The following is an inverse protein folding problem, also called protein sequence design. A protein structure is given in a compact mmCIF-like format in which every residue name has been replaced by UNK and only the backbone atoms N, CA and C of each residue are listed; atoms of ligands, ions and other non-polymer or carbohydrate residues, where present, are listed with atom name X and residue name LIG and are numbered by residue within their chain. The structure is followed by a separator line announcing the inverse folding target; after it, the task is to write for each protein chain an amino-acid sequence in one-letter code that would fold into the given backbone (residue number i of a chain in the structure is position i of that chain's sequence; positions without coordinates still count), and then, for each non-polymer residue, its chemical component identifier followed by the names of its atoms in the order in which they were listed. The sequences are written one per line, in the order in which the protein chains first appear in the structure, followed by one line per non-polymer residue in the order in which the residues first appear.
data_IF_923102518332
#
_entry.id   IF_923102518332
#
_cell.length_a   1.000
_cell.length_b   1.000
_cell.length_c   1.000
_cell.angle_alpha   90.00
_cell.angle_beta   90.00
_cell.angle_gamma   90.00
#
_symmetry.space_group_name_H-M   'P 1'
#
loop_
_entity.id
_entity.type
_entity.pdbx_description
1 polymer ?
#
# COMPACT_ATOMS: atom_id res chain seq x y z
N UNK A 1 -0.34 44.96 -29.62
CA UNK A 1 0.96 45.06 -28.38
C UNK A 1 -0.03 44.69 -27.24
N UNK A 2 0.36 43.70 -26.46
CA UNK A 2 0.20 42.87 -25.65
C UNK A 2 -0.16 41.48 -25.41
N UNK A 3 1.20 41.36 -24.68
CA UNK A 3 1.92 39.99 -24.60
C UNK A 3 1.03 39.77 -23.18
N UNK A 4 0.17 38.61 -23.23
CA UNK A 4 -0.59 38.04 -21.97
C UNK A 4 0.44 36.87 -22.16
N UNK A 5 1.00 36.20 -20.48
CA UNK A 5 1.48 35.78 -20.15
C UNK A 5 1.87 34.38 -20.48
N UNK A 6 2.11 33.17 -21.20
CA UNK A 6 2.06 32.15 -20.84
C UNK A 6 2.95 31.06 -20.69
N UNK A 7 3.01 31.72 -18.95
CA UNK A 7 3.83 30.93 -17.99
C UNK A 7 4.16 30.00 -17.13
N UNK A 8 2.66 29.23 -16.64
CA UNK A 8 2.16 28.78 -15.91
C UNK A 8 1.85 27.40 -16.44
N UNK A 9 1.75 26.87 -17.18
CA UNK A 9 1.74 25.24 -18.13
C UNK A 9 2.00 24.41 -18.03
N UNK A 10 3.88 24.84 -18.05
CA UNK A 10 4.56 23.89 -18.69
C UNK A 10 5.86 23.22 -17.40
N UNK A 11 4.90 23.23 -16.33
CA UNK A 11 5.53 21.82 -15.16
C UNK A 11 5.39 20.81 -14.66
N UNK A 12 4.53 20.41 -15.21
CA UNK A 12 4.24 18.85 -15.05
C UNK A 12 4.30 17.87 -15.45
N UNK A 13 5.19 18.34 -16.73
CA UNK A 13 5.58 16.98 -17.97
C UNK A 13 6.82 17.00 -17.71
N UNK A 14 7.38 15.60 -16.75
CA UNK A 14 8.91 14.80 -16.64
C UNK A 14 9.29 15.05 -15.66
N UNK A 15 8.66 15.06 -14.32
CA UNK A 15 9.57 13.53 -13.38
C UNK A 15 8.48 12.98 -12.85
N UNK A 16 8.88 11.65 -12.92
CA UNK A 16 8.17 10.50 -12.13
C UNK A 16 8.28 11.31 -10.97
N UNK A 17 7.21 11.27 -9.52
CA UNK A 17 7.31 11.53 -8.42
C UNK A 17 8.43 10.18 -7.79
N UNK A 18 9.64 10.82 -7.26
CA UNK A 18 11.09 10.56 -6.95
C UNK A 18 10.81 9.95 -5.66
N UNK A 19 9.93 8.88 -5.41
CA UNK A 19 9.80 8.17 -4.25
C UNK A 19 10.34 7.76 -3.78
N UNK A 20 11.83 7.50 -3.54
CA UNK A 20 13.08 6.98 -2.83
C UNK A 20 13.65 8.00 -1.81
N UNK A 21 13.21 9.09 -1.93
CA UNK A 21 14.05 10.06 -0.93
C UNK A 21 14.09 9.50 0.71
N UNK A 22 12.74 9.01 1.27
CA UNK A 22 12.83 8.16 2.66
C UNK A 22 13.64 7.13 2.91
N UNK A 23 13.57 5.96 1.75
CA UNK A 23 14.25 5.02 2.10
C UNK A 23 15.95 5.04 1.84
N UNK A 24 16.30 6.02 0.47
CA UNK A 24 17.75 6.46 0.69
C UNK A 24 18.43 6.99 1.94
N UNK A 25 17.74 8.22 2.49
CA UNK A 25 17.71 8.48 3.60
C UNK A 25 18.03 7.29 4.93
N UNK A 26 17.19 5.97 4.89
CA UNK A 26 17.29 5.51 5.46
C UNK A 26 18.21 3.96 5.45
N UNK A 27 18.36 3.98 4.15
CA UNK A 27 20.06 2.83 3.94
C UNK A 27 21.23 4.24 3.97
N UNK A 28 21.23 5.41 4.11
CA UNK A 28 22.03 6.26 4.46
C UNK A 28 22.25 6.20 5.78
N UNK A 29 21.76 6.41 6.47
CA UNK A 29 21.23 6.09 8.08
C UNK A 29 21.87 4.95 8.61
N UNK A 30 21.62 3.91 7.93
CA UNK A 30 21.91 2.62 8.58
C UNK A 30 22.77 2.13 8.03
N UNK A 31 23.77 2.66 6.74
CA UNK A 31 25.17 2.39 6.19
C UNK A 31 26.20 3.46 7.81
N UNK A 32 25.64 4.62 8.17
CA UNK A 32 26.19 5.69 8.89
C UNK A 32 26.38 4.45 10.28
N UNK A 33 25.41 3.80 10.35
CA UNK A 33 25.28 3.35 12.13
C UNK A 33 25.87 1.70 11.83
N UNK A 34 26.26 1.51 10.75
CA UNK A 34 27.05 0.10 10.38
C UNK A 34 28.82 0.44 10.28
N UNK A 35 29.08 2.03 9.83
CA UNK A 35 30.18 2.46 10.04
C UNK A 35 30.65 3.03 11.74
N UNK A 36 29.70 3.20 12.15
CA UNK A 36 29.96 3.63 13.98
C UNK A 36 30.10 2.60 14.36
N UNK A 37 29.26 1.59 14.32
CA UNK A 37 29.91 0.48 15.33
C UNK A 37 30.93 -0.41 14.73
N UNK A 38 31.61 -0.67 13.58
CA UNK A 38 32.67 -1.25 13.19
C UNK A 38 33.81 -0.16 13.51
N UNK A 39 33.50 0.92 13.75
CA UNK A 39 35.03 2.25 14.38
C UNK A 39 35.02 1.75 15.77
N UNK A 40 33.31 1.71 16.28
CA UNK A 40 33.58 1.62 17.46
C UNK A 40 34.40 -0.01 17.66
N UNK A 41 34.02 -0.97 17.19
CA UNK A 41 34.43 -2.32 17.18
C UNK A 41 35.84 -2.47 16.95
N UNK A 42 36.63 -1.33 16.50
CA UNK A 42 37.91 -1.09 15.97
C UNK A 42 38.56 -0.72 17.38
N UNK A 43 38.19 0.20 17.83
CA UNK A 43 38.48 1.01 19.07
C UNK A 43 38.28 -0.23 20.39
N UNK A 44 37.26 -0.64 20.27
CA UNK A 44 37.30 -1.58 21.10
C UNK A 44 36.81 -2.84 21.12
N UNK A 45 37.50 -3.84 20.70
CA UNK A 45 37.86 -5.06 20.32
C UNK A 45 37.12 -5.98 21.05
N UNK A 46 36.79 -5.65 22.51
CA UNK A 46 35.73 -6.23 23.54
C UNK A 46 34.47 -6.24 23.24
N UNK A 47 33.83 -5.01 22.58
CA UNK A 47 32.82 -4.68 21.62
C UNK A 47 32.47 -5.82 20.48
N UNK A 48 33.66 -6.55 19.85
CA UNK A 48 33.31 -6.97 19.01
C UNK A 48 32.74 -8.54 19.07
N UNK A 49 33.69 -8.68 20.22
CA UNK A 49 33.92 -10.43 21.17
C UNK A 49 32.24 -10.73 21.90
N UNK A 50 31.90 -9.27 22.21
CA UNK A 50 30.23 -9.38 22.83
C UNK A 50 29.51 -9.69 21.69
N UNK A 51 28.95 -8.86 20.66
CA UNK A 51 28.39 -8.48 19.43
C UNK A 51 28.62 -10.37 18.89
N UNK A 52 29.86 -10.84 18.36
CA UNK A 52 29.80 -12.35 17.63
C UNK A 52 29.32 -13.19 19.11
N UNK A 53 29.38 -13.39 20.09
CA UNK A 53 28.53 -13.77 21.51
C UNK A 53 27.47 -13.66 21.48
N UNK A 54 26.59 -12.52 21.10
CA UNK A 54 25.83 -12.27 21.44
C UNK A 54 24.62 -13.14 19.69
N UNK A 55 25.68 -12.67 18.64
CA UNK A 55 24.75 -13.11 17.59
C UNK A 55 24.94 -14.81 17.46
N UNK A 56 26.33 -15.03 17.98
CA UNK A 56 26.27 -16.70 18.11
C UNK A 56 25.08 -17.54 18.91
N UNK A 57 24.62 -16.85 20.09
CA UNK A 57 23.79 -16.97 20.96
C UNK A 57 22.30 -17.19 20.02
N UNK A 58 22.07 -15.78 19.47
CA UNK A 58 20.62 -16.37 18.33
C UNK A 58 20.92 -16.88 17.58
N UNK A 59 21.86 -17.33 17.14
CA UNK A 59 22.12 -18.43 16.00
C UNK A 59 21.50 -20.22 16.10
N UNK A 60 22.07 -19.83 17.76
CA UNK A 60 22.01 -21.53 19.08
C UNK A 60 20.57 -21.46 18.73
N UNK A 61 20.18 -19.86 19.56
CA UNK A 61 18.83 -19.96 20.01
C UNK A 61 17.61 -20.65 19.03
N UNK A 62 17.98 -19.77 17.36
CA UNK A 62 17.26 -20.04 16.62
C UNK A 62 17.26 -21.19 15.80
N UNK A 63 18.32 -22.38 16.38
CA UNK A 63 18.27 -23.75 15.88
C UNK A 63 17.88 -24.36 16.93
N UNK A 64 17.39 -24.21 18.17
CA UNK A 64 16.99 -24.81 19.37
C UNK A 64 15.39 -24.37 19.09
N UNK A 65 15.15 -23.51 18.42
CA UNK A 65 13.56 -22.57 18.71
C UNK A 65 12.72 -23.76 17.32
N UNK A 66 11.82 -24.00 17.82
CA UNK A 66 10.71 -24.89 17.11
C UNK A 66 9.45 -24.15 16.73
N UNK A 67 9.59 -22.62 16.62
CA UNK A 67 8.24 -22.27 16.36
C UNK A 67 8.12 -21.35 14.62
N UNK A 68 8.94 -21.96 13.73
CA UNK A 68 9.08 -21.33 12.33
C UNK A 68 8.13 -21.54 11.65
N UNK A 69 8.13 -20.37 10.85
CA UNK A 69 7.43 -19.98 9.59
C UNK A 69 5.95 -19.51 10.54
N UNK A 70 5.78 -18.98 11.36
CA UNK A 70 4.30 -18.62 12.05
C UNK A 70 4.36 -17.16 11.86
N UNK A 71 4.44 -16.24 10.97
CA UNK A 71 4.98 -15.10 10.99
C UNK A 71 5.18 -14.12 10.13
N UNK A 72 4.61 -13.41 9.26
CA UNK A 72 4.64 -12.38 8.46
C UNK A 72 5.62 -11.87 8.51
N UNK A 73 5.93 -10.91 7.53
CA UNK A 73 7.90 -10.10 7.84
C UNK A 73 6.38 -8.55 7.35
N UNK A 74 5.58 -8.16 8.42
CA UNK A 74 4.80 -6.86 8.13
C UNK A 74 4.09 -6.62 9.86
N UNK A 75 4.58 -6.16 10.35
CA UNK A 75 4.55 -4.94 11.95
C UNK A 75 4.83 -6.58 12.54
N UNK A 76 5.19 -7.51 12.41
CA UNK A 76 5.45 -8.44 13.97
C UNK A 76 4.12 -8.72 13.51
N UNK A 77 3.48 -9.31 12.39
CA UNK A 77 1.94 -9.67 12.22
C UNK A 77 1.46 -11.00 13.32
N UNK A 78 0.16 -11.32 13.65
CA UNK A 78 -0.53 -12.18 14.44
C UNK A 78 0.49 -13.49 13.92
N UNK A 79 0.12 -14.22 15.15
CA UNK A 79 0.25 -15.77 14.45
C UNK A 79 -0.10 -16.43 13.56
N UNK A 80 0.29 -17.06 12.46
CA UNK A 80 -0.16 -17.40 11.31
C UNK A 80 -1.22 -19.00 11.66
N UNK A 81 -0.70 -19.45 12.96
CA UNK A 81 -2.14 -20.53 13.28
C UNK A 81 -2.73 -20.34 13.52
N UNK A 82 -3.70 -19.04 13.72
CA UNK A 82 -5.01 -18.93 13.61
C UNK A 82 -5.57 -18.99 12.63
N UNK A 83 -5.32 -19.38 11.99
CA UNK A 83 -5.99 -19.25 11.04
C UNK A 83 -5.79 -21.02 9.73
N UNK A 84 -5.80 -20.87 8.85
CA UNK A 84 -6.73 -23.03 8.36
C UNK A 84 -5.45 -23.01 7.50
N UNK A 85 -4.47 -24.24 7.44
CA UNK A 85 -3.40 -24.18 6.96
C UNK A 85 -3.66 -24.07 5.45
N UNK A 86 -4.63 -24.34 4.65
CA UNK A 86 -4.79 -23.72 3.32
C UNK A 86 -4.11 -22.03 3.29
N UNK A 87 -4.80 -21.68 4.28
CA UNK A 87 -4.58 -20.13 3.88
C UNK A 87 -3.11 -19.28 4.08
N UNK A 88 -2.66 -20.22 5.72
CA UNK A 88 -1.55 -20.37 5.92
C UNK A 88 -0.49 -20.54 4.49
N UNK A 89 -0.37 -21.99 3.89
CA UNK A 89 -0.02 -22.01 3.05
C UNK A 89 0.05 -21.10 1.67
N UNK A 90 -0.79 -20.31 1.47
CA UNK A 90 -1.39 -18.89 0.49
C UNK A 90 -0.06 -17.85 1.24
N UNK A 91 -0.43 -17.69 2.31
CA UNK A 91 0.20 -16.66 2.62
C UNK A 91 2.02 -16.85 2.76
N UNK A 92 2.63 -17.72 3.05
CA UNK A 92 4.13 -18.28 2.81
C UNK A 92 4.36 -17.97 1.28
N UNK A 93 3.33 -18.85 0.32
CA UNK A 93 3.75 -18.87 -1.21
C UNK A 93 3.82 -17.45 -1.64
N UNK A 94 2.97 -16.35 -0.95
CA UNK A 94 2.87 -14.99 -1.20
C UNK A 94 4.11 -14.15 -0.87
N UNK A 95 4.36 -14.47 0.47
CA UNK A 95 6.11 -13.81 0.77
C UNK A 95 7.08 -13.94 -0.06
N UNK A 96 7.22 -15.72 -0.38
CA UNK A 96 8.19 -15.79 -1.22
C UNK A 96 7.96 -15.36 -2.56
N UNK A 97 7.25 -15.09 -2.98
CA UNK A 97 6.46 -14.21 -4.45
C UNK A 97 6.64 -13.14 -4.75
N UNK A 98 6.20 -12.18 -3.51
CA UNK A 98 6.71 -10.59 -3.50
C UNK A 98 7.99 -9.95 -3.77
N UNK A 99 8.95 -11.56 -2.85
CA UNK A 99 9.54 -10.86 -2.97
C UNK A 99 10.98 -11.25 -4.09
N UNK A 100 10.38 -11.84 -5.43
CA UNK A 100 10.66 -11.59 -7.05
C UNK A 100 9.97 -10.10 -7.53
N UNK A 101 8.79 -9.62 -6.92
CA UNK A 101 7.99 -8.75 -7.57
C UNK A 101 8.66 -7.14 -7.31
N UNK A 102 9.46 -7.21 -6.42
CA UNK A 102 10.17 -5.68 -5.97
C UNK A 102 9.98 -4.51 -6.54
N UNK A 103 9.21 -3.48 -6.92
CA UNK A 103 9.38 -2.07 -7.26
C UNK A 103 10.26 -1.21 -6.44
N UNK A 104 11.05 -0.33 -6.94
CA UNK A 104 11.23 0.77 -6.31
C UNK A 104 10.51 2.30 -6.83
N UNK A 105 9.49 1.92 -7.80
CA UNK A 105 7.97 2.70 -8.03
C UNK A 105 6.88 2.07 -7.30
N UNK A 106 5.96 3.52 -6.94
CA UNK A 106 5.08 2.97 -6.31
C UNK A 106 3.68 2.73 -7.27
N UNK A 107 3.24 1.28 -6.70
CA UNK A 107 2.72 0.17 -7.73
C UNK A 107 1.70 0.67 -8.35
N UNK A 108 0.67 1.67 -7.64
CA UNK A 108 -0.56 2.06 -8.26
C UNK A 108 -0.28 2.83 -9.79
N UNK A 109 0.97 4.32 -9.33
CA UNK A 109 1.18 4.61 -10.63
C UNK A 109 1.85 4.06 -11.80
N UNK A 110 2.42 2.65 -11.28
CA UNK A 110 3.37 2.17 -12.22
C UNK A 110 2.56 1.45 -13.30
N UNK A 111 1.47 0.43 -12.56
CA UNK A 111 0.22 -0.31 -13.34
C UNK A 111 -0.66 0.47 -14.16
N UNK A 112 -0.96 1.84 -13.64
CA UNK A 112 -1.82 3.17 -14.13
C UNK A 112 -1.10 3.55 -15.74
N UNK A 113 0.82 3.80 -15.55
CA UNK A 113 1.13 4.16 -16.98
C UNK A 113 1.21 2.95 -17.57
N UNK A 114 1.45 1.69 -17.08
CA UNK A 114 1.85 0.81 -17.67
C UNK A 114 0.26 -0.36 -18.71
N UNK A 115 -0.83 0.27 -17.98
CA UNK A 115 -2.27 -0.20 -18.93
C UNK A 115 -2.20 -0.76 -20.58
N UNK A 116 -2.28 -1.41 -20.62
CA UNK A 116 -2.29 -1.82 -22.31
C UNK A 116 -3.39 -0.48 -22.86
N UNK A 117 -3.15 -0.04 -23.55
CA UNK A 117 -4.00 1.37 -24.35
C UNK A 117 -5.13 0.47 -25.29
N UNK A 118 -6.35 1.38 -24.46
CA UNK A 118 -8.09 0.68 -24.84
C UNK A 118 -8.12 -0.05 -25.62
N UNK A 119 -8.63 -1.00 -25.54
CA UNK A 119 -9.34 -2.02 -26.53
C UNK A 119 -9.88 -1.24 -27.71
N UNK A 120 -10.27 -1.31 -28.95
CA UNK A 120 -10.81 -0.54 -29.85
C UNK A 120 -12.57 -0.92 -29.65
N UNK A 121 -12.22 -2.07 -29.36
CA UNK A 121 -13.85 -2.90 -28.85
C UNK A 121 -14.61 -2.39 -27.82
N UNK A 122 -13.99 -1.81 -26.74
CA UNK A 122 -14.39 -1.36 -25.18
C UNK A 122 -13.81 0.28 -25.37
N UNK A 123 -14.61 1.16 -25.98
CA UNK A 123 -14.13 2.67 -25.80
C UNK A 123 -14.45 3.11 -24.33
N UNK A 124 -15.22 2.23 -23.65
CA UNK A 124 -15.68 2.29 -22.23
C UNK A 124 -14.36 1.62 -21.23
N UNK A 125 -13.68 1.75 -20.43
CA UNK A 125 -12.77 1.01 -19.77
C UNK A 125 -12.97 1.64 -18.46
N UNK A 126 -12.92 1.08 -17.37
CA UNK A 126 -13.18 0.87 -15.99
C UNK A 126 -11.75 1.49 -15.48
N UNK A 127 -11.34 2.30 -14.77
CA UNK A 127 -10.07 2.14 -13.92
C UNK A 127 -10.87 3.36 -12.93
N UNK A 128 -11.11 2.10 -11.60
CA UNK A 128 -11.88 2.61 -9.83
C UNK A 128 -10.76 2.37 -9.02
N UNK A 129 -10.97 3.63 -8.34
CA UNK A 129 -10.16 3.52 -6.86
C UNK A 129 -10.89 4.00 -5.88
N UNK A 130 -10.67 2.37 -4.78
CA UNK A 130 -11.68 2.66 -3.79
C UNK A 130 -10.97 2.88 -2.48
N UNK A 131 -11.53 3.90 -1.44
CA UNK A 131 -10.79 4.68 -0.72
C UNK A 131 -9.65 5.57 -1.15
N UNK A 132 -10.53 7.23 -1.34
CA UNK A 132 -9.39 7.77 -1.72
C UNK A 132 -8.44 9.11 -1.18
N UNK A 133 -9.59 8.99 0.41
CA UNK A 133 -9.10 10.57 1.12
C UNK A 133 -9.67 11.55 0.50
N UNK A 134 -8.27 12.32 0.52
CA UNK A 134 -8.22 13.77 -0.43
C UNK A 134 -8.23 13.17 -1.98
N UNK A 135 -8.37 12.32 -2.40
CA UNK A 135 -8.46 11.80 -4.11
C UNK A 135 -6.64 11.91 -4.80
N UNK A 136 -5.99 12.19 -3.93
CA UNK A 136 -4.38 12.20 -4.94
C UNK A 136 -4.27 10.90 -5.99
N UNK A 137 -4.29 9.86 -4.95
CA UNK A 137 -4.35 8.47 -5.78
C UNK A 137 -5.19 8.56 -7.29
N UNK A 138 -6.26 9.07 -6.97
CA UNK A 138 -7.24 9.33 -8.33
C UNK A 138 -6.42 10.17 -9.11
N UNK A 139 -5.92 11.00 -8.75
CA UNK A 139 -5.59 12.27 -10.06
C UNK A 139 -4.26 11.77 -10.11
N UNK A 140 -3.43 10.67 -10.00
CA UNK A 140 -1.80 10.86 -9.61
C UNK A 140 -2.31 9.74 -10.99
N UNK A 141 -3.07 8.55 -10.65
CA UNK A 141 -3.45 7.54 -11.28
C UNK A 141 -4.24 8.19 -12.72
N UNK A 142 -4.71 9.06 -12.78
CA UNK A 142 -5.42 9.49 -14.39
C UNK A 142 -4.01 10.31 -15.15
N UNK A 143 -2.98 11.10 -14.35
CA UNK A 143 -2.17 11.82 -14.74
C UNK A 143 -1.40 10.20 -15.24
N UNK A 144 -1.10 9.24 -14.81
CA UNK A 144 -0.34 8.21 -15.05
C UNK A 144 -0.53 7.28 -16.63
N UNK A 145 -2.21 7.09 -16.43
CA UNK A 145 -2.76 6.34 -17.62
C UNK A 145 -3.38 7.22 -18.63
N UNK A 146 -3.48 8.76 -18.43
CA UNK A 146 -4.01 9.39 -19.33
C UNK A 146 -5.08 8.82 -19.82
N UNK A 147 -6.55 8.55 -18.92
CA UNK A 147 -7.63 8.00 -18.83
C UNK A 147 -8.31 8.45 -17.95
N UNK A 148 -9.80 7.96 -17.53
CA UNK A 148 -11.05 8.22 -16.39
C UNK A 148 -10.39 7.81 -15.94
N UNK A 149 -10.47 8.39 -14.20
CA UNK A 149 -10.35 7.76 -13.38
C UNK A 149 -11.36 8.10 -12.01
N UNK A 150 -12.46 6.94 -11.80
CA UNK A 150 -13.60 6.72 -10.66
C UNK A 150 -12.74 6.56 -9.29
N UNK A 151 -13.12 7.91 -8.44
CA UNK A 151 -12.25 7.79 -6.73
C UNK A 151 -13.60 7.18 -6.11
N UNK A 152 -14.02 6.38 -5.69
CA UNK A 152 -15.22 6.13 -4.35
C UNK A 152 -14.82 6.60 -2.83
N UNK A 153 -15.25 7.27 -2.56
CA UNK A 153 -14.91 7.30 -0.84
C UNK A 153 -15.96 8.03 -0.07
N UNK A 154 -16.57 7.83 0.78
CA UNK A 154 -17.47 8.61 1.77
C UNK A 154 -16.73 10.42 2.35
N UNK A 155 -15.15 10.29 2.03
CA UNK A 155 -14.77 11.63 2.44
C UNK A 155 -15.47 12.62 3.65
N UNK A 156 -15.51 11.07 4.77
CA UNK A 156 -16.06 11.90 6.01
C UNK A 156 -14.71 11.23 6.95
N UNK A 157 -13.83 10.27 6.03
CA UNK A 157 -13.16 9.90 7.03
C UNK A 157 -13.34 8.24 6.92
N UNK A 158 -12.48 7.48 8.61
CA UNK A 158 -12.57 5.76 8.22
C UNK A 158 -14.65 5.88 9.09
N UNK A 159 -15.06 4.88 8.75
CA UNK A 159 -16.72 5.04 9.13
C UNK A 159 -16.59 3.94 9.69
N UNK A 160 -15.94 2.34 10.33
CA UNK A 160 -15.27 1.38 10.96
C UNK A 160 -14.47 1.98 11.48
N UNK A 161 -14.00 0.98 12.99
CA UNK A 161 -13.02 0.37 13.43
C UNK A 161 -11.97 -0.11 12.61
N UNK A 162 -10.37 0.13 11.89
CA UNK A 162 -10.05 -0.57 11.80
C UNK A 162 -8.75 -1.25 12.81
N UNK A 163 -9.12 -2.67 12.68
CA UNK A 163 -8.55 -3.48 13.12
C UNK A 163 -7.34 -4.16 12.21
N UNK A 164 -6.22 -3.82 12.44
CA UNK A 164 -4.32 -4.00 11.61
C UNK A 164 -3.85 -5.23 12.53
N UNK A 165 -4.51 -5.97 12.65
CA UNK A 165 -4.30 -7.38 13.11
C UNK A 165 -4.54 -7.62 14.56
N UNK A 166 -3.78 -7.88 15.42
CA UNK A 166 -4.10 -7.96 16.81
C UNK A 166 -3.31 -7.06 17.71
N UNK A 167 -2.82 -5.70 17.03
CA UNK A 167 -1.94 -5.05 17.05
C UNK A 167 -2.29 -3.36 17.35
N UNK A 168 -3.23 -2.97 16.43
CA UNK A 168 -3.77 -1.71 16.46
C UNK A 168 -5.34 -1.58 16.56
N UNK A 169 -5.97 -1.23 16.81
CA UNK A 169 -7.34 -0.37 16.10
C UNK A 169 -7.52 1.30 16.28
N UNK A 170 -7.39 1.50 14.72
CA UNK A 170 -7.38 3.21 14.47
C UNK A 170 -8.77 3.10 14.74
N UNK A 171 -9.84 3.84 15.43
CA UNK A 171 -10.70 4.30 15.12
C UNK A 171 -12.05 4.81 14.25
N UNK A 172 -12.56 4.32 14.15
CA UNK A 172 -13.75 5.17 12.97
C UNK A 172 -13.73 6.62 13.76
N UNK A 173 -13.72 7.26 12.46
CA UNK A 173 -13.72 9.27 12.57
C UNK A 173 -11.97 9.65 12.52
N UNK A 174 -10.65 8.50 12.50
CA UNK A 174 -9.44 8.91 11.78
C UNK A 174 -9.77 9.14 10.70
N UNK A 175 -8.43 10.16 10.31
CA UNK A 175 -8.69 10.59 8.91
C UNK A 175 -10.07 11.74 8.73
N UNK A 176 -10.38 11.72 9.28
CA UNK A 176 -11.73 13.02 9.46
C UNK A 176 -11.18 14.05 8.60
N UNK A 177 -11.74 14.45 8.00
CA UNK A 177 -11.54 15.64 6.59
C UNK A 177 -11.98 17.13 8.01
N UNK A 178 -12.35 16.86 8.71
CA UNK A 178 -12.70 17.82 9.81
C UNK A 178 -11.91 18.04 11.35
N UNK A 179 -10.59 17.65 11.49
CA UNK A 179 -9.51 17.65 11.76
C UNK A 179 -8.52 18.49 11.56
N UNK A 180 -8.47 20.12 12.75
CA UNK A 180 -7.57 21.03 12.21
C UNK A 180 -6.20 20.70 11.53
N UNK A 181 -5.49 20.07 12.31
CA UNK A 181 -3.96 19.18 11.51
C UNK A 181 -4.58 18.59 10.02
N UNK A 182 -5.25 17.58 9.97
CA UNK A 182 -5.81 17.29 8.47
C UNK A 182 -6.29 18.46 7.63
N UNK A 183 -7.11 19.54 8.03
CA UNK A 183 -7.49 20.41 7.05
C UNK A 183 -6.30 21.55 6.82
N UNK A 184 -5.47 21.75 7.57
CA UNK A 184 -4.42 21.99 7.37
C UNK A 184 -3.41 21.62 6.11
N UNK A 185 -2.79 20.40 6.79
CA UNK A 185 -2.19 18.95 5.44
C UNK A 185 -2.69 19.49 4.04
N UNK A 186 -4.11 19.35 3.86
CA UNK A 186 -5.41 19.28 2.84
C UNK A 186 -5.11 20.60 2.01
N UNK A 187 -5.26 21.45 2.51
CA UNK A 187 -4.80 22.81 1.94
C UNK A 187 -3.59 23.06 1.42
N UNK A 188 -2.75 22.31 2.51
CA UNK A 188 -1.30 22.71 1.88
C UNK A 188 -1.16 21.87 0.66
N UNK A 189 -1.94 20.80 0.18
CA UNK A 189 -1.30 20.28 -1.02
C UNK A 189 -2.28 20.84 -2.07
N UNK A 190 -2.85 21.85 -1.77
CA UNK A 190 -3.70 22.37 -3.11
C UNK A 190 -4.89 21.84 -2.91
N UNK A 191 -5.45 20.78 -1.82
CA UNK A 191 -6.61 20.27 -2.16
C UNK A 191 -7.67 21.29 -1.50
N UNK A 192 -8.93 21.77 -1.96
CA UNK A 192 -9.96 22.54 -1.07
C UNK A 192 -11.56 22.14 -1.56
N UNK A 193 -12.30 20.89 -0.13
CA UNK A 193 -13.32 20.33 -0.55
C UNK A 193 -14.10 21.54 -0.72
N UNK A 194 -15.25 20.83 -1.82
CA UNK A 194 -16.35 21.68 -1.95
C UNK A 194 -17.42 20.53 -1.79
N UNK A 195 -18.62 21.52 -0.91
CA UNK A 195 -19.74 20.10 -0.50
C UNK A 195 -19.50 18.78 0.23
N UNK A 196 -17.99 18.85 0.68
CA UNK A 196 -17.33 17.53 0.84
C UNK A 196 -16.30 16.94 -0.04
N UNK A 197 -16.80 16.79 -1.23
CA UNK A 197 -16.16 16.81 -2.53
C UNK A 197 -14.35 17.14 -2.36
N UNK A 198 -13.39 16.63 -2.79
CA UNK A 198 -12.58 17.02 -3.44
C UNK A 198 -12.44 17.41 -5.27
N UNK A 199 -11.90 18.84 -5.33
CA UNK A 199 -11.93 18.82 -6.69
C UNK A 199 -10.88 17.88 -7.93
N UNK A 200 -11.57 17.92 -9.33
CA UNK A 200 -10.83 17.16 -10.03
C UNK A 200 -9.62 17.67 -10.46
N UNK A 201 -9.25 19.27 -10.28
CA UNK A 201 -8.27 19.74 -10.20
C UNK A 201 -7.43 19.65 -11.73
N UNK A 202 -8.41 19.97 -13.10
CA UNK A 202 -8.23 19.73 -14.08
C UNK A 202 -7.94 18.44 -14.65
N UNK A 203 -8.10 17.17 -14.03
CA UNK A 203 -7.50 16.01 -14.52
C UNK A 203 -8.64 15.21 -14.82
N UNK A 204 -8.83 14.17 -15.88
CA UNK A 204 -9.68 13.26 -15.65
C UNK A 204 -9.95 12.44 -14.61
N UNK A 205 -10.89 12.72 -13.67
CA UNK A 205 -11.27 12.63 -12.32
C UNK A 205 -12.79 11.97 -12.38
N UNK A 206 -13.29 11.76 -11.91
CA UNK A 206 -14.77 11.54 -11.06
C UNK A 206 -15.14 10.92 -9.72
N UNK A 207 -15.06 12.06 -8.86
CA UNK A 207 -15.50 11.39 -7.61
C UNK A 207 -16.64 11.07 -7.28
N UNK A 208 -17.11 9.89 -6.64
CA UNK A 208 -17.87 9.59 -6.05
C UNK A 208 -18.22 9.64 -4.64
N UNK A 209 -19.45 10.35 -3.98
CA UNK A 209 -19.50 10.06 -2.51
C UNK A 209 -20.23 9.40 -1.78
N UNK A 210 -20.06 8.89 -1.34
CA UNK A 210 -20.68 7.52 -0.72
C UNK A 210 -19.87 6.06 -0.18
N UNK A 211 -21.09 5.57 1.05
CA UNK A 211 -20.36 4.19 1.06
C UNK A 211 -20.46 3.12 -0.08
N UNK A 212 -18.99 2.76 -0.48
CA UNK A 212 -18.87 1.65 -1.90
C UNK A 212 -19.90 0.27 -1.56
N UNK A 213 -20.79 0.26 -0.81
CA UNK A 213 -22.01 -0.50 -0.49
C UNK A 213 -23.19 -0.01 -0.93
N UNK A 214 -23.42 1.21 -1.11
CA UNK A 214 -24.07 2.27 -1.51
C UNK A 214 -23.94 2.33 -3.27
N UNK A 215 -22.98 2.99 -3.67
CA UNK A 215 -22.00 3.65 -4.72
C UNK A 215 -21.76 2.58 -6.05
N UNK A 216 -21.14 1.47 -5.61
CA UNK A 216 -20.83 1.04 -6.83
C UNK A 216 -21.56 -0.15 -7.66
N UNK A 217 -22.76 -0.96 -6.81
CA UNK A 217 -23.36 -1.33 -7.57
C UNK A 217 -24.40 -0.32 -8.86
N UNK A 218 -24.91 0.70 -8.07
CA UNK A 218 -25.91 1.95 -9.14
C UNK A 218 -24.61 2.21 -10.39
N UNK A 219 -23.45 2.97 -10.12
CA UNK A 219 -22.27 3.35 -10.72
C UNK A 219 -21.75 2.41 -12.09
N UNK A 220 -21.72 0.72 -11.79
CA UNK A 220 -21.73 0.14 -13.02
C UNK A 220 -22.91 -0.67 -13.58
N UNK A 221 -23.83 -0.29 -12.75
CA UNK A 221 -25.24 -0.29 -13.25
C UNK A 221 -25.38 0.55 -14.89
N UNK A 222 -24.99 1.38 -14.36
CA UNK A 222 -24.78 2.76 -15.87
C UNK A 222 -24.31 2.04 -16.56
N UNK A 223 -23.06 1.28 -16.49
CA UNK A 223 -22.05 1.14 -17.44
C UNK A 223 -21.72 -0.64 -17.39
N UNK A 224 -23.08 -1.02 -18.15
CA UNK A 224 -23.16 -2.35 -18.20
C UNK A 224 -22.00 -3.58 -18.64
N UNK A 225 -21.71 -3.30 -19.99
CA UNK A 225 -20.46 -4.08 -20.88
C UNK A 225 -18.66 -2.97 -20.55
N UNK A 226 -19.42 -2.53 -19.57
CA UNK A 226 -17.39 -1.59 -19.36
C UNK A 226 -16.94 -2.28 -18.32
N UNK A 227 -15.48 -3.26 -18.63
CA UNK A 227 -14.52 -3.76 -18.36
C UNK A 227 -13.73 -2.87 -17.59
N UNK A 228 -13.45 -3.21 -16.35
CA UNK A 228 -12.36 -3.03 -15.10
C UNK A 228 -11.21 -3.31 -15.34
N UNK A 229 -10.22 -2.82 -15.96
CA UNK A 229 -8.86 -2.74 -16.23
C UNK A 229 -7.87 -2.47 -15.01
N UNK A 230 -8.00 -1.66 -14.31
CA UNK A 230 -7.60 -1.08 -13.14
C UNK A 230 -8.43 -0.98 -12.08
N UNK A 231 -8.15 -2.02 -11.06
CA UNK A 231 -8.93 -2.04 -9.75
C UNK A 231 -7.96 -1.51 -8.25
N UNK A 232 -8.35 -1.08 -8.00
CA UNK A 232 -7.15 0.04 -6.71
C UNK A 232 -8.14 0.11 -5.56
N UNK A 233 -7.85 -0.92 -4.53
CA UNK A 233 -8.35 -1.36 -3.15
C UNK A 233 -7.29 -0.69 -2.19
N UNK A 234 -8.05 0.50 -1.44
CA UNK A 234 -7.41 0.98 0.17
C UNK A 234 -8.84 1.05 0.85
N UNK A 235 -9.59 -0.21 0.76
CA UNK A 235 -11.02 -0.12 1.85
C UNK A 235 -10.92 -0.04 3.22
N UNK A 236 -9.02 -0.92 3.52
CA UNK A 236 -8.89 -1.02 4.87
C UNK A 236 -9.10 -2.34 5.76
N UNK A 237 -11.35 -2.86 5.62
CA UNK A 237 -11.11 -3.54 6.35
C UNK A 237 -11.94 -4.85 5.60
N UNK A 238 -11.83 -5.89 5.88
CA UNK A 238 -12.14 -7.24 5.10
C UNK A 238 -13.27 -7.47 4.65
N UNK A 239 -14.70 -6.95 5.22
CA UNK A 239 -15.82 -6.44 4.40
C UNK A 239 -15.97 -5.77 2.86
N UNK A 240 -15.46 -4.45 3.50
CA UNK A 240 -15.51 -3.52 2.30
C UNK A 240 -14.88 -4.33 1.51
N UNK A 241 -13.45 -4.79 1.39
CA UNK A 241 -12.67 -5.32 0.22
C UNK A 241 -13.83 -6.53 -0.16
N UNK A 242 -14.16 -7.52 0.66
CA UNK A 242 -14.51 -8.55 -0.11
C UNK A 242 -15.91 -7.82 -0.57
N UNK A 243 -16.47 -6.83 -0.11
CA UNK A 243 -18.09 -6.44 -0.96
C UNK A 243 -17.74 -6.10 -2.02
N UNK A 244 -16.31 -4.93 -2.33
CA UNK A 244 -16.00 -4.33 -3.66
C UNK A 244 -15.46 -5.38 -4.55
N UNK A 245 -14.84 -6.59 -4.36
CA UNK A 245 -14.43 -7.49 -5.18
C UNK A 245 -15.69 -8.08 -5.31
N UNK A 246 -16.57 -8.50 -4.66
CA UNK A 246 -17.61 -9.16 -5.33
C UNK A 246 -18.89 -8.27 -6.13
N UNK A 247 -19.07 -7.25 -5.82
CA UNK A 247 -19.99 -6.41 -6.89
C UNK A 247 -19.24 -6.30 -8.13
N UNK A 248 -17.59 -6.01 -8.13
CA UNK A 248 -17.33 -5.83 -9.39
C UNK A 248 -17.01 -7.34 -10.44
N UNK A 249 -17.48 -8.34 -9.43
CA UNK A 249 -17.15 -9.61 -10.13
C UNK A 249 -17.06 -10.28 -11.16
N UNK A 250 -18.25 -9.44 -12.04
CA UNK A 250 -18.83 -9.59 -13.66
C UNK A 250 -17.87 -8.64 -14.18
N UNK A 251 -17.04 -7.53 -13.94
CA UNK A 251 -16.46 -7.00 -14.74
C UNK A 251 -15.07 -6.65 -14.84
N UNK A 252 -14.40 -7.58 -14.53
CA UNK A 252 -13.22 -8.08 -14.47
C UNK A 252 -12.61 -9.27 -15.80
N UNK A 253 -11.51 -8.96 -16.49
CA UNK A 253 -11.38 -10.06 -17.78
C UNK A 253 -9.96 -10.07 -17.50
N UNK A 254 -9.48 -10.85 -18.05
CA UNK A 254 -7.97 -11.48 -18.36
C UNK A 254 -7.35 -10.06 -19.16
N UNK A 255 -6.34 -10.11 -18.01
CA UNK A 255 -5.44 -8.30 -17.94
C UNK A 255 -5.81 -7.41 -17.37
N UNK A 256 -7.60 -7.76 -16.38
CA UNK A 256 -7.60 -7.00 -15.60
C UNK A 256 -6.31 -6.81 -13.99
N UNK A 257 -6.00 -5.83 -14.13
CA UNK A 257 -4.36 -5.45 -12.69
C UNK A 257 -5.91 -4.85 -11.37
N UNK A 258 -5.18 -5.58 -10.33
CA UNK A 258 -5.94 -5.09 -9.17
C UNK A 258 -4.61 -5.06 -8.38
N UNK A 259 -4.54 -3.74 -7.85
CA UNK A 259 -3.47 -3.31 -6.82
C UNK A 259 -4.30 -2.86 -5.56
N UNK A 260 -3.53 -3.28 -4.11
CA UNK A 260 -3.74 -3.53 -2.81
C UNK A 260 -2.89 -2.47 -2.18
N UNK A 261 -3.04 -1.41 -1.15
CA UNK A 261 -3.09 -0.78 -0.60
C UNK A 261 -1.85 -1.71 0.50
N UNK A 262 -2.91 -2.15 1.34
CA UNK A 262 -2.70 -2.81 2.25
C UNK A 262 -2.35 -5.00 2.41
N UNK A 263 -2.00 -5.22 1.00
CA UNK A 263 -2.43 -6.25 0.91
C UNK A 263 -1.10 -7.30 1.85
N UNK A 264 -0.55 -6.88 2.52
CA UNK A 264 0.50 -7.64 3.97
C UNK A 264 -0.12 -7.69 5.21
N UNK A 265 -1.82 -6.87 5.71
CA UNK A 265 -2.67 -6.85 6.46
C UNK A 265 -3.15 -8.60 6.64
N UNK A 266 -3.16 -9.51 7.42
CA UNK A 266 -3.46 -10.61 6.93
C UNK A 266 -4.81 -11.26 7.52
N UNK A 267 -5.76 -10.25 8.00
CA UNK A 267 -6.89 -10.25 8.41
C UNK A 267 -7.60 -9.75 7.37
N UNK A 268 -7.21 -8.42 6.50
CA UNK A 268 -8.11 -7.68 5.53
C UNK A 268 -7.35 -7.66 4.25
N UNK A 269 -7.35 -6.99 3.49
CA UNK A 269 -7.40 -7.27 1.16
C UNK A 269 -7.08 -8.65 1.29
N UNK A 270 -5.62 -9.39 1.72
CA UNK A 270 -5.63 -10.69 1.71
C UNK A 270 -5.81 -11.67 1.43
N UNK A 271 -6.82 -11.50 2.64
CA UNK A 271 -7.78 -12.56 2.89
C UNK A 271 -8.75 -12.39 1.97
N UNK A 272 -9.70 -10.90 1.96
CA UNK A 272 -10.77 -11.05 1.05
C UNK A 272 -10.59 -11.47 -0.08
N UNK A 273 -9.29 -10.88 -0.89
CA UNK A 273 -8.77 -11.64 -1.95
C UNK A 273 -8.49 -13.04 -1.85
N UNK A 274 -8.31 -13.89 -1.03
CA UNK A 274 -7.67 -15.39 -1.02
C UNK A 274 -9.03 -16.12 -1.02
N UNK A 275 -10.20 -15.71 -0.60
CA UNK A 275 -11.48 -15.99 -0.30
C UNK A 275 -12.22 -16.01 -1.63
N UNK A 276 -11.99 -15.23 -2.25
CA UNK A 276 -12.17 -14.84 -3.90
C UNK A 276 -12.23 -15.43 -5.16
N UNK A 277 -10.29 -14.85 -5.00
CA UNK A 277 -9.63 -16.14 -5.92
C UNK A 277 -10.23 -17.37 -6.15
N UNK A 278 -10.36 -18.05 -4.45
CA UNK A 278 -10.63 -19.89 -4.60
C UNK A 278 -12.01 -19.80 -4.93
N UNK A 279 -12.85 -18.71 -4.06
CA UNK A 279 -14.46 -19.38 -4.67
C UNK A 279 -14.61 -19.63 -6.01
N UNK A 280 -14.17 -18.41 -7.01
CA UNK A 280 -14.33 -18.44 -8.55
C UNK A 280 -13.08 -19.38 -9.30
N UNK A 281 -12.02 -19.57 -8.58
CA UNK A 281 -11.16 -20.59 -9.57
C UNK A 281 -10.27 -19.63 -10.29
N UNK A 282 -9.88 -18.32 -9.77
CA UNK A 282 -9.19 -16.65 -10.65
C UNK A 282 -7.54 -17.54 -10.75
N UNK A 283 -7.27 -17.54 -11.68
CA UNK A 283 -5.93 -17.75 -12.19
C UNK A 283 -5.18 -16.08 -12.36
N UNK A 284 -4.09 -16.01 -11.68
CA UNK A 284 -3.39 -14.27 -11.49
C UNK A 284 -2.13 -14.84 -11.11
N UNK A 285 -1.48 -13.74 -11.14
CA UNK A 285 0.28 -13.30 -11.32
C UNK A 285 -0.09 -12.53 -10.08
N UNK A 286 1.25 -12.03 -9.53
CA UNK A 286 2.14 -11.19 -8.89
C UNK A 286 3.13 -10.30 -9.97
N UNK A 287 2.58 -9.39 -9.78
CA UNK A 287 3.25 -8.11 -11.01
C UNK A 287 4.03 -6.97 -10.27
N UNK A 288 3.85 -6.38 -9.33
CA UNK A 288 4.93 -5.42 -8.00
C UNK A 288 4.20 -5.57 -6.56
N UNK A 289 5.11 -5.54 -6.08
CA UNK A 289 5.48 -5.34 -4.72
C UNK A 289 6.46 -4.01 -3.94
N UNK A 290 5.30 -2.84 -3.72
CA UNK A 290 6.02 -1.60 -3.70
C UNK A 290 6.02 -1.22 -1.98
N UNK A 291 6.60 -0.57 -1.45
CA UNK A 291 6.13 0.52 -0.05
C UNK A 291 5.76 1.50 -0.22
N UNK A 292 4.32 1.71 -0.12
CA UNK A 292 3.36 2.70 -0.25
C UNK A 292 3.85 3.46 0.80
N UNK A 293 3.46 4.90 1.29
CA UNK A 293 3.37 5.57 2.66
C UNK A 293 2.72 6.68 2.05
N UNK A 294 2.44 7.89 3.31
CA UNK A 294 1.89 8.92 3.20
C UNK A 294 2.55 10.25 2.14
N UNK A 295 3.91 9.57 1.66
CA UNK A 295 4.70 10.29 0.46
C UNK A 295 3.97 11.16 -0.78
N UNK A 296 2.93 10.24 -1.55
CA UNK A 296 2.49 10.52 -2.45
C UNK A 296 1.51 11.76 -1.64
N UNK A 297 0.47 11.98 -0.64
CA UNK A 297 0.33 12.98 -0.52
C UNK A 297 0.83 14.33 0.00
N UNK A 298 2.30 13.73 0.88
CA UNK A 298 2.90 14.94 0.69
C UNK A 298 3.91 15.52 -0.01
N UNK A 299 4.04 14.94 -0.81
CA UNK A 299 4.65 15.41 -2.22
C UNK A 299 3.78 16.36 -2.70
N UNK A 300 2.82 16.27 -2.78
CA UNK A 300 1.34 17.25 -3.13
C UNK A 300 1.54 18.52 -2.40
N UNK A 301 2.44 18.92 -1.13
CA UNK A 301 2.59 20.22 -0.78
C UNK A 301 2.86 21.03 -1.26
N UNK A 302 2.47 22.04 -1.80
CA UNK A 302 2.77 22.79 -2.73
C UNK A 302 4.27 24.01 -2.33
N UNK A 303 4.34 24.18 -0.84
CA UNK A 303 5.40 24.67 -0.33
C UNK A 303 6.55 23.65 0.00
N UNK A 304 7.56 24.02 -0.30
CA UNK A 304 9.06 23.16 -0.41
C UNK A 304 9.33 23.05 1.37
N UNK A 305 8.90 23.91 1.86
CA UNK A 305 9.41 24.54 3.19
C UNK A 305 8.95 23.17 4.39
N UNK A 306 6.87 23.43 3.89
CA UNK A 306 6.21 22.55 4.51
C UNK A 306 6.17 21.12 4.14
N UNK A 307 6.42 20.77 2.98
CA UNK A 307 7.08 19.30 2.82
C UNK A 307 8.32 18.81 3.31
N UNK A 308 9.11 19.54 3.11
CA UNK A 308 10.05 19.17 4.21
C UNK A 308 9.94 18.64 5.66
N UNK A 309 9.13 19.57 6.49
CA UNK A 309 8.85 19.75 7.90
C UNK A 309 7.84 18.65 8.21
N UNK A 310 6.52 18.46 7.24
CA UNK A 310 6.05 16.99 6.82
C UNK A 310 6.71 15.69 6.87
N UNK A 311 7.77 16.32 6.15
CA UNK A 311 8.62 14.62 6.21
C UNK A 311 9.76 14.78 7.17
N UNK A 312 9.77 15.47 8.08
CA UNK A 312 10.45 15.24 9.15
C UNK A 312 9.15 14.62 10.38
N UNK A 313 8.34 15.62 10.71
CA UNK A 313 7.35 14.54 11.25
C UNK A 313 6.96 13.54 10.60
N UNK A 314 6.59 13.04 9.15
CA UNK A 314 6.72 11.45 9.05
C UNK A 314 7.28 10.37 9.46
N UNK A 315 8.97 11.08 9.52
CA UNK A 315 9.72 10.15 10.04
C UNK A 315 10.14 10.35 11.39
N UNK A 316 9.45 11.19 12.04
CA UNK A 316 9.57 11.31 13.59
C UNK A 316 8.59 10.37 13.90
N UNK A 317 7.57 10.83 13.84
CA UNK A 317 6.12 9.61 13.50
C UNK A 317 6.32 8.29 13.58
N UNK A 318 7.31 7.92 12.14
CA UNK A 318 7.55 6.57 11.93
C UNK A 318 8.51 5.96 13.09
N UNK A 319 9.35 6.85 14.04
CA UNK A 319 10.36 6.29 14.49
C UNK A 319 9.96 5.89 16.00
N UNK A 320 9.33 7.07 16.22
CA UNK A 320 8.70 7.01 17.44
C UNK A 320 7.07 6.27 17.76
N UNK A 321 5.76 6.07 16.60
CA UNK A 321 4.69 5.23 17.00
C UNK A 321 4.74 4.41 15.97
N UNK A 322 5.46 4.56 14.83
CA UNK A 322 5.10 3.21 13.37
C UNK A 322 5.94 2.30 13.67
N UNK A 323 7.04 1.54 12.80
CA UNK A 323 7.93 -0.03 12.89
C UNK A 323 9.05 0.70 13.54
N UNK A 324 9.49 2.36 14.08
CA UNK A 324 10.10 2.72 14.98
C UNK A 324 9.72 2.15 16.25
N UNK A 325 9.15 1.05 16.62
CA UNK A 325 8.82 0.62 17.83
C UNK A 325 9.98 -0.94 17.63
N UNK A 326 10.75 -1.09 16.45
CA UNK A 326 12.28 -1.34 16.75
C UNK A 326 13.07 -1.55 17.81
N UNK A 327 13.41 0.22 18.68
CA UNK A 327 14.14 0.24 19.74
C UNK A 327 13.42 -0.59 21.02
N UNK A 328 11.61 -0.53 20.85
CA UNK A 328 10.89 -1.06 22.06
C UNK A 328 10.79 -2.25 21.54
N UNK A 329 10.80 -2.88 20.51
CA UNK A 329 10.02 -3.81 20.50
C UNK A 329 11.21 -5.11 20.13
N UNK A 330 12.37 -4.79 20.76
CA UNK A 330 13.34 -6.21 21.34
C UNK A 330 12.27 -6.07 22.70
N UNK A 331 11.73 -5.71 23.23
CA UNK A 331 10.81 -6.12 24.39
C UNK A 331 9.64 -6.78 24.27
N UNK A 332 9.05 -6.69 23.38
CA UNK A 332 7.73 -7.49 22.52
C UNK A 332 8.34 -9.02 22.40
N UNK A 333 7.17 -10.01 23.39
CA UNK A 333 7.50 -11.28 22.73
C UNK A 333 7.34 -12.02 20.87
N UNK A 334 6.42 -11.19 20.69
CA UNK A 334 6.22 -11.16 19.07
C UNK A 334 7.47 -10.80 17.80
N UNK A 335 8.51 -9.90 18.55
CA UNK A 335 9.65 -9.68 17.64
C UNK A 335 10.38 -10.76 17.48
N UNK A 336 10.66 -11.15 19.15
CA UNK A 336 11.19 -12.51 19.30
C UNK A 336 10.77 -14.05 18.05
N UNK A 337 9.45 -13.82 18.87
CA UNK A 337 9.29 -15.24 17.77
C UNK A 337 9.49 -14.92 16.41
N UNK A 338 9.02 -13.87 16.06
CA UNK A 338 9.89 -13.34 14.26
C UNK A 338 11.01 -13.99 14.24
N UNK A 339 12.05 -12.98 14.84
CA UNK A 339 13.23 -13.05 14.48
C UNK A 339 14.30 -14.76 14.75
N UNK A 340 13.33 -15.42 15.97
CA UNK A 340 13.91 -16.80 16.13
C UNK A 340 13.16 -17.69 15.06
N UNK A 341 12.31 -17.44 14.64
CA UNK A 341 11.44 -18.84 13.64
C UNK A 341 11.19 -18.25 12.07
N UNK A 342 11.22 -16.78 11.87
CA UNK A 342 11.16 -16.22 10.56
C UNK A 342 12.16 -16.86 9.50
N UNK A 343 12.04 -17.42 7.92
CA UNK A 343 13.02 -18.06 7.31
C UNK A 343 14.32 -16.58 6.92
N UNK A 344 15.31 -16.92 6.95
CA UNK A 344 16.27 -15.86 6.14
C UNK A 344 15.76 -14.99 5.51
N UNK A 345 15.08 -15.74 4.26
CA UNK A 345 14.69 -14.43 3.70
C UNK A 345 12.90 -13.60 3.59
N UNK A 346 13.09 -13.73 4.80
CA UNK A 346 12.20 -13.19 5.43
C UNK A 346 12.28 -11.96 6.44
N UNK A 347 13.34 -12.46 6.80
CA UNK A 347 14.59 -11.39 7.80
C UNK A 347 14.92 -10.57 6.90
N UNK A 348 15.52 -11.00 6.04
CA UNK A 348 16.22 -10.24 4.69
C UNK A 348 15.46 -8.95 3.71
N UNK A 349 14.06 -9.93 3.66
CA UNK A 349 12.64 -8.78 3.67
C UNK A 349 12.13 -7.69 4.16
N UNK A 350 11.89 -8.46 5.60
CA UNK A 350 11.62 -7.39 6.57
C UNK A 350 13.08 -5.81 6.38
N UNK A 351 14.00 -6.64 7.01
CA UNK A 351 15.42 -5.16 6.99
C UNK A 351 15.72 -4.39 5.67
N UNK A 352 15.27 -4.94 4.13
CA UNK A 352 15.34 -4.17 2.95
C UNK A 352 14.34 -3.35 2.71
N UNK A 353 12.97 -3.78 3.38
CA UNK A 353 11.61 -2.82 3.51
C UNK A 353 11.64 -1.55 4.44
N UNK A 354 11.85 -0.83 4.39
CA UNK A 354 11.72 0.47 5.64
C UNK A 354 10.55 0.93 5.11
N UNK A 355 8.92 0.99 5.67
CA UNK A 355 7.95 1.08 5.25
C UNK A 355 6.72 0.47 6.02
N UNK A 356 5.77 1.07 6.25
CA UNK A 356 4.43 0.43 6.79
C UNK A 356 3.23 -0.08 5.92
N UNK A 357 2.95 1.03 4.72
CA UNK A 357 1.71 0.00 3.93
C UNK A 357 2.99 -0.46 3.06
N UNK A 358 2.50 -1.70 2.57
CA UNK A 358 2.89 -2.22 1.68
C UNK A 358 1.74 -3.13 0.06
N UNK A 359 1.76 -2.02 -0.93
CA UNK A 359 1.13 -2.21 -1.89
C UNK A 359 1.48 -3.02 -2.50
N UNK A 360 0.81 -4.04 -3.26
CA UNK A 360 0.50 -5.05 -4.30
C UNK A 360 0.02 -5.48 -5.53
N UNK A 361 0.50 -5.08 -6.84
CA UNK A 361 -0.14 -5.74 -7.89
C UNK A 361 -0.43 -7.04 -8.02
N UNK A 362 -1.32 -7.45 -8.79
CA UNK A 362 -1.62 -8.66 -9.41
C UNK A 362 -2.33 -8.61 -10.86
N UNK A 363 -2.63 -9.43 -12.07
CA UNK A 363 -2.91 -9.44 -12.49
C UNK A 363 -3.59 -10.76 -13.22
N UNK A 364 -4.96 -11.13 -13.24
CA UNK A 364 -5.95 -11.39 -13.88
C UNK A 364 -5.67 -12.16 -15.22
N UNK A 365 -5.24 -13.75 -15.07
CA UNK A 365 -4.58 -14.50 -15.86
C UNK A 365 -5.87 -15.12 -16.42
N UNK A 366 -6.98 -15.38 -15.48
CA UNK A 366 -8.00 -16.79 -16.49
C UNK A 366 -9.05 -16.43 -15.22
N UNK A 367 -10.03 -16.61 -15.66
CA UNK A 367 -11.11 -16.24 -15.37
C UNK A 367 -12.25 -17.12 -14.41
N UNK A 368 -11.99 -18.49 -14.02
CA UNK A 368 -12.21 -19.26 -14.00
C UNK A 368 -13.76 -19.69 -14.32
N UNK A 369 -14.66 -19.85 -13.17
CA UNK A 369 -16.54 -19.65 -12.63
C UNK A 369 -16.31 -18.19 -13.48
N UNK A 370 -15.95 -17.07 -13.15
CA UNK A 370 -16.37 -16.19 -13.79
C UNK A 370 -16.62 -15.99 -15.06
N UNK A 371 -15.51 -16.79 -15.62
CA UNK A 371 -16.06 -17.16 -17.50
C UNK A 371 -16.92 -17.63 -17.99
N UNK A 372 -17.30 -18.67 -17.17
CA UNK A 372 -17.94 -19.56 -17.65
C UNK A 372 -19.63 -19.06 -17.77
N UNK A 373 -20.44 -17.98 -17.00
CA UNK A 373 -21.66 -17.39 -17.65
C UNK A 373 -21.50 -16.98 -18.66
N UNK A 374 -20.25 -16.77 -19.46
CA UNK A 374 -21.32 -16.42 -20.99
C UNK A 374 -20.77 -14.79 -21.42
N UNK A 375 -20.01 -14.24 -21.33
CA UNK A 375 -19.61 -13.29 -22.54
C UNK A 375 -20.21 -13.63 -23.82
#
# INVERSE_FOLDING_TARGET
MSVVDGHTADRTRKRPVDRTTLHRVWHALLAVIVLAIATLCYFFPVLLAVLGGLALLLGCARLIYRGRDRYIPNLYARDTRVYEDEYRGFIRQTMESLRRCKTRDHVLLREAAQLPPPSREDPEELLLDLGVWIGWSTRLAADASGRQVYGFDTFEGLVEDWQVDDQLVIKRGTFSLTEPLAQRFIADTGVTLQDGLPPALGRKVEFIKGMTYDTLAPFLAERPDAPITLFHMDLDTYESCLHALETCKDRFVEGSVLVFDEYLVTNGEMRAFYEFQRKYGLQWRYRAWGLEIWEMNVEMVTSRWKRFAYYLILITGYWSLGDGRYVWAFFDKRFWRFWLGAPLGDIAFMLGAAGQRKSVSLEITGLGALGADGR
#
